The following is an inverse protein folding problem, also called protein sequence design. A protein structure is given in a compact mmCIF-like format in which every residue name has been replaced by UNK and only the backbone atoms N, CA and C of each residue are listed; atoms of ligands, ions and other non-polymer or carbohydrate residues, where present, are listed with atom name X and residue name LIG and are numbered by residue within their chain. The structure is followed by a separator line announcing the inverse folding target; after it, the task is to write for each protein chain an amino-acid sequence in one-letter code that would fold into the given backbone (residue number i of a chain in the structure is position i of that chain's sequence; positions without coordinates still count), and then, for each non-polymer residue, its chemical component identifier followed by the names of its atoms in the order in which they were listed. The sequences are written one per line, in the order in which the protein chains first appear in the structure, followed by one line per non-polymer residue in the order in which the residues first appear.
data_IF_250107198101
#
_entry.id   IF_250107198101
#
_cell.length_a   1.000
_cell.length_b   1.000
_cell.length_c   1.000
_cell.angle_alpha   90.00
_cell.angle_beta   90.00
_cell.angle_gamma   90.00
#
_symmetry.space_group_name_H-M   'P 1'
#
loop_
_entity.id
_entity.type
_entity.pdbx_description
1 polymer ?
#
# COMPACT_ATOMS: atom_id res chain seq x y z
N UNK A 1 -2.80 -18.72 -25.61
CA UNK A 1 -3.18 -17.13 -25.62
C UNK A 1 -1.79 -16.33 -25.32
N UNK A 2 -1.57 -15.12 -25.93
CA UNK A 2 -0.26 -14.85 -25.51
C UNK A 2 -1.00 -13.37 -24.33
N UNK A 3 -0.01 -13.60 -23.21
CA UNK A 3 -0.13 -12.11 -22.37
C UNK A 3 1.12 -11.48 -22.16
N UNK A 4 0.85 -10.51 -21.88
CA UNK A 4 1.81 -8.97 -21.31
C UNK A 4 1.58 -9.09 -19.89
N UNK A 5 2.27 -9.44 -18.94
CA UNK A 5 1.99 -9.22 -17.21
C UNK A 5 3.19 -8.06 -16.80
N UNK A 6 2.06 -7.53 -15.99
CA UNK A 6 2.62 -6.32 -15.10
C UNK A 6 2.50 -6.59 -13.81
N UNK A 7 3.68 -6.64 -12.64
CA UNK A 7 3.95 -7.02 -11.64
C UNK A 7 4.44 -5.67 -10.86
N UNK A 8 4.38 -6.28 -9.79
CA UNK A 8 5.15 -5.31 -8.90
C UNK A 8 5.51 -5.41 -7.79
N UNK A 9 6.71 -5.07 -7.18
CA UNK A 9 7.98 -4.89 -5.93
C UNK A 9 7.26 -3.37 -5.01
N UNK A 10 7.46 -3.98 -3.94
CA UNK A 10 7.99 -3.35 -2.60
C UNK A 10 9.31 -2.31 -3.30
N UNK A 11 9.13 -0.43 -3.29
CA UNK A 11 10.27 -0.18 -3.65
C UNK A 11 11.56 -0.68 -3.05
N UNK A 12 11.70 -0.86 -2.16
CA UNK A 12 13.37 -1.44 -1.22
C UNK A 12 13.63 -2.06 -1.82
N UNK A 13 12.41 -2.63 -2.36
CA UNK A 13 13.19 -4.34 -3.05
C UNK A 13 13.33 -4.28 -4.95
N UNK A 14 12.64 -3.10 -5.53
CA UNK A 14 12.48 -2.73 -6.68
C UNK A 14 13.73 -2.70 -7.54
N UNK A 15 14.97 -2.11 -6.80
CA UNK A 15 16.26 -1.76 -7.44
C UNK A 15 17.05 -2.89 -7.81
N UNK A 16 16.96 -3.72 -7.27
CA UNK A 16 17.76 -5.00 -6.94
C UNK A 16 17.24 -6.50 -7.86
N UNK A 17 15.76 -6.44 -7.70
CA UNK A 17 14.90 -7.54 -8.02
C UNK A 17 14.37 -7.55 -9.06
N UNK A 18 13.83 -6.54 -9.85
CA UNK A 18 13.09 -5.96 -10.78
C UNK A 18 13.25 -6.95 -11.88
N UNK A 19 14.61 -7.18 -12.47
CA UNK A 19 15.09 -8.10 -13.70
C UNK A 19 14.93 -9.77 -13.28
N UNK A 20 15.09 -10.38 -12.12
CA UNK A 20 15.26 -11.33 -11.86
C UNK A 20 13.59 -11.87 -11.43
N UNK A 21 12.72 -10.89 -10.86
CA UNK A 21 11.36 -11.24 -10.69
C UNK A 21 10.69 -11.31 -12.05
N UNK A 22 11.22 -10.61 -13.21
CA UNK A 22 10.03 -10.45 -14.36
C UNK A 22 10.54 -11.90 -15.15
N UNK A 23 12.07 -12.06 -15.18
CA UNK A 23 12.59 -13.78 -15.35
C UNK A 23 11.69 -14.23 -14.91
N UNK A 24 11.70 -14.52 -13.84
CA UNK A 24 10.48 -16.08 -12.83
C UNK A 24 9.74 -15.83 -13.70
N UNK A 25 8.61 -15.21 -14.25
CA UNK A 25 7.46 -15.36 -15.06
C UNK A 25 7.66 -15.65 -16.61
N UNK A 26 8.92 -14.94 -17.32
CA UNK A 26 8.76 -15.17 -18.47
C UNK A 26 9.28 -16.76 -18.60
N UNK A 27 10.42 -17.33 -17.57
CA UNK A 27 11.17 -18.62 -17.65
C UNK A 27 10.07 -19.72 -17.53
N UNK A 28 8.57 -19.23 -17.48
CA UNK A 28 7.71 -20.00 -17.26
C UNK A 28 7.26 -20.86 -18.06
N UNK A 29 7.66 -20.56 -19.71
CA UNK A 29 6.89 -21.09 -20.65
C UNK A 29 5.47 -20.62 -20.93
N UNK A 30 4.98 -22.18 -21.40
CA UNK A 30 3.09 -21.95 -21.26
C UNK A 30 2.85 -22.41 -19.97
N UNK A 31 1.72 -21.85 -19.93
CA UNK A 31 0.86 -22.04 -18.22
C UNK A 31 -0.32 -22.79 -18.54
N UNK A 32 -0.82 -23.59 -18.19
CA UNK A 32 -1.76 -24.31 -17.98
C UNK A 32 -2.79 -24.01 -17.05
N UNK A 33 -4.14 -23.82 -17.12
CA UNK A 33 -4.94 -23.14 -15.42
C UNK A 33 -6.57 -23.52 -15.86
N UNK A 34 -7.26 -24.01 -14.96
CA UNK A 34 -8.93 -24.10 -14.89
C UNK A 34 -9.20 -23.13 -13.91
N UNK A 35 -9.98 -22.09 -15.16
CA UNK A 35 -10.68 -21.27 -14.22
C UNK A 35 -12.25 -21.62 -14.31
N UNK A 36 -13.16 -21.17 -13.25
CA UNK A 36 -14.69 -21.02 -14.23
C UNK A 36 -14.87 -22.59 -14.52
N UNK A 37 -14.40 -23.61 -14.48
CA UNK A 37 -14.50 -24.61 -15.42
C UNK A 37 -14.16 -24.70 -16.67
N UNK A 38 -13.78 -23.79 -17.01
CA UNK A 38 -12.74 -23.55 -18.49
C UNK A 38 -11.08 -24.13 -18.40
N UNK A 39 -10.83 -24.59 -19.24
CA UNK A 39 -9.21 -24.50 -19.03
C UNK A 39 -8.70 -23.64 -20.04
N UNK A 40 -7.68 -23.11 -19.38
CA UNK A 40 -6.55 -21.94 -19.84
C UNK A 40 -4.93 -22.38 -20.32
N UNK A 41 -4.98 -21.90 -21.71
CA UNK A 41 -3.26 -22.44 -21.81
C UNK A 41 -3.09 -20.57 -21.95
N UNK A 42 -1.85 -20.05 -21.56
CA UNK A 42 -1.15 -18.98 -21.72
C UNK A 42 0.03 -18.67 -21.96
N UNK A 43 0.46 -17.78 -22.46
CA UNK A 43 2.58 -17.83 -23.02
C UNK A 43 2.75 -16.63 -22.49
N UNK A 44 3.67 -16.04 -22.00
CA UNK A 44 3.97 -15.29 -21.03
C UNK A 44 4.73 -14.60 -21.71
N UNK A 45 4.53 -13.38 -22.77
CA UNK A 45 5.49 -13.22 -23.69
C UNK A 45 6.39 -11.62 -23.38
N UNK A 46 5.77 -11.24 -22.53
CA UNK A 46 6.39 -9.91 -21.56
C UNK A 46 6.34 -9.41 -20.57
N UNK A 47 7.49 -9.11 -19.36
CA UNK A 47 6.84 -9.25 -18.13
C UNK A 47 7.65 -7.56 -18.09
N UNK A 48 6.67 -6.57 -17.56
CA UNK A 48 6.96 -4.95 -16.95
C UNK A 48 7.28 -5.19 -15.33
N UNK A 49 7.99 -4.89 -14.90
CA UNK A 49 8.05 -4.61 -13.79
C UNK A 49 7.85 -3.51 -13.02
N UNK A 50 7.24 -2.79 -12.19
CA UNK A 50 7.02 -1.53 -11.35
C UNK A 50 7.37 -1.97 -9.75
N UNK A 51 7.76 -0.54 -9.60
CA UNK A 51 7.38 0.02 -7.89
C UNK A 51 6.12 -0.22 -7.26
N UNK A 52 5.56 -0.67 -6.67
CA UNK A 52 4.64 -0.67 -5.80
C UNK A 52 4.24 0.84 -5.33
N UNK A 53 3.48 1.29 -4.51
CA UNK A 53 3.41 2.68 -3.93
C UNK A 53 3.81 3.52 -5.09
N UNK A 54 4.14 3.54 -5.30
CA UNK A 54 4.47 4.65 -7.00
C UNK A 54 3.53 4.16 -8.23
N UNK A 55 3.46 3.29 -8.04
CA UNK A 55 2.02 2.54 -9.33
C UNK A 55 0.59 3.08 -8.89
N UNK A 56 0.59 3.19 -7.51
CA UNK A 56 -0.66 3.31 -6.89
C UNK A 56 -0.80 5.05 -6.90
N UNK A 57 0.18 6.18 -6.45
CA UNK A 57 -0.01 7.52 -6.95
C UNK A 57 0.03 7.98 -8.05
N UNK A 58 0.30 7.12 -9.29
CA UNK A 58 0.32 7.42 -10.72
C UNK A 58 -1.31 7.37 -11.27
N UNK A 59 -2.55 6.70 -10.41
CA UNK A 59 -4.01 6.54 -10.08
C UNK A 59 -4.28 8.20 -9.81
N UNK A 60 -3.73 8.99 -9.20
CA UNK A 60 -4.09 10.26 -8.58
C UNK A 60 -3.13 11.55 -8.97
N UNK A 61 -2.41 11.42 -10.15
CA UNK A 61 -1.26 11.77 -10.67
C UNK A 61 -1.64 13.22 -10.98
N UNK A 62 -2.73 13.74 -11.48
CA UNK A 62 -3.52 14.89 -11.35
C UNK A 62 -3.36 15.83 -9.98
N UNK A 63 -3.19 14.95 -8.71
CA UNK A 63 -2.68 15.92 -7.57
C UNK A 63 -1.66 15.91 -7.48
N UNK A 64 -0.81 15.21 -7.83
CA UNK A 64 1.02 15.41 -7.72
C UNK A 64 1.48 16.17 -9.06
N UNK A 65 1.12 16.90 -9.98
CA UNK A 65 1.47 17.66 -10.90
C UNK A 65 1.78 18.74 -10.54
N UNK A 66 1.76 19.81 -9.14
CA UNK A 66 2.02 20.91 -8.71
C UNK A 66 2.38 20.10 -7.70
N UNK A 67 3.11 19.51 -7.38
CA UNK A 67 3.89 19.44 -6.65
C UNK A 67 5.15 19.22 -6.25
N UNK A 68 6.27 20.09 -5.98
CA UNK A 68 7.73 19.50 -5.96
C UNK A 68 8.11 18.38 -5.29
N UNK A 69 7.70 17.96 -4.09
CA UNK A 69 7.43 16.93 -3.38
C UNK A 69 6.12 16.08 -2.99
N UNK A 70 5.85 14.93 -2.95
CA UNK A 70 4.79 13.95 -2.43
C UNK A 70 5.20 13.07 -1.53
N UNK A 71 5.52 12.62 -0.50
CA UNK A 71 5.59 11.38 0.05
C UNK A 71 4.29 10.38 0.15
N UNK A 72 4.95 9.22 -0.31
CA UNK A 72 3.54 7.61 -0.71
C UNK A 72 3.92 7.10 0.61
N UNK A 73 2.75 6.33 1.51
CA UNK A 73 2.91 5.94 2.27
C UNK A 73 1.78 4.80 2.23
N UNK A 74 2.47 3.05 1.37
CA UNK A 74 1.44 2.02 1.85
C UNK A 74 1.57 1.46 3.31
N UNK A 75 0.45 1.27 3.76
CA UNK A 75 0.26 0.78 5.15
C UNK A 75 -0.78 -0.58 4.54
N UNK A 76 0.33 -1.41 4.52
CA UNK A 76 -0.02 -3.15 4.07
C UNK A 76 -0.41 -4.33 5.70
N UNK A 77 -0.21 -4.91 5.05
CA UNK A 77 -0.73 -6.29 6.22
C UNK A 77 0.69 -5.93 7.03
N UNK A 78 1.75 -6.33 6.70
CA UNK A 78 2.96 -7.35 7.19
C UNK A 78 3.77 -5.37 7.60
N UNK A 79 4.16 -4.98 6.03
CA UNK A 79 5.19 -3.92 6.01
C UNK A 79 4.33 -2.83 6.02
N UNK A 80 4.57 -1.66 6.16
CA UNK A 80 4.81 0.11 5.71
C UNK A 80 5.65 0.11 4.78
N UNK A 81 5.59 0.45 3.54
CA UNK A 81 6.51 0.70 2.75
C UNK A 81 6.17 2.45 2.43
N UNK A 82 7.03 3.03 1.81
CA UNK A 82 7.34 4.31 1.49
C UNK A 82 7.84 4.82 0.47
N UNK A 83 8.09 6.06 -0.26
CA UNK A 83 8.38 6.04 -1.12
C UNK A 83 8.52 7.82 -1.51
N UNK A 84 9.98 8.48 -1.79
CA UNK A 84 9.74 9.98 -2.24
C UNK A 84 9.74 10.06 -3.66
N UNK A 85 8.40 11.17 -3.78
CA UNK A 85 8.49 11.47 -5.43
C UNK A 85 9.17 13.01 -5.18
N UNK A 86 9.69 13.12 -6.25
CA UNK A 86 10.53 14.71 -6.45
C UNK A 86 9.69 14.93 -7.78
N UNK A 87 8.95 15.92 -8.31
CA UNK A 87 8.36 16.64 -9.42
C UNK A 87 7.68 15.68 -10.25
N UNK A 88 7.22 14.64 -9.04
CA UNK A 88 6.45 13.36 -9.99
C UNK A 88 7.04 12.39 -10.27
N UNK A 89 8.29 11.99 -10.39
CA UNK A 89 9.73 11.07 -10.29
C UNK A 89 9.51 10.06 -8.71
N UNK A 90 9.64 9.21 -9.01
CA UNK A 90 10.56 8.53 -7.76
C UNK A 90 11.73 8.27 -7.50
N UNK A 91 11.98 8.99 -6.11
CA UNK A 91 13.31 9.28 -5.57
C UNK A 91 13.46 7.56 -4.70
N UNK A 92 14.32 6.71 -5.54
CA UNK A 92 14.49 5.70 -4.79
C UNK A 92 15.62 5.45 -4.17
N UNK A 93 16.04 6.45 -4.00
CA UNK A 93 17.18 7.01 -2.51
C UNK A 93 16.35 7.01 -1.21
N UNK A 94 15.26 7.39 -1.34
CA UNK A 94 14.55 7.91 0.11
C UNK A 94 13.04 6.59 -0.66
N UNK A 95 12.96 5.58 -0.17
CA UNK A 95 12.50 4.32 0.24
C UNK A 95 12.93 3.45 0.80
N UNK A 96 11.97 2.70 1.69
CA UNK A 96 12.08 1.69 2.86
C UNK A 96 10.76 0.94 2.87
N UNK A 97 11.14 0.35 3.48
CA UNK A 97 10.13 -0.70 4.11
C UNK A 97 10.03 -0.84 5.60
N UNK A 98 9.26 -0.77 6.83
CA UNK A 98 8.74 -0.57 8.07
C UNK A 98 8.28 -2.59 8.63
N UNK A 99 8.70 -3.40 9.05
CA UNK A 99 7.53 -4.07 9.60
C UNK A 99 6.67 -3.55 10.75
N UNK A 100 6.08 -2.78 10.10
CA UNK A 100 4.66 -2.40 11.02
C UNK A 100 2.93 -1.80 10.50
N UNK A 101 3.23 -3.20 9.62
CA UNK A 101 2.02 -3.59 9.25
C UNK A 101 0.50 -3.40 10.52
N UNK A 102 -0.26 -3.77 9.50
CA UNK A 102 -1.99 -4.22 10.74
C UNK A 102 -1.84 -5.51 11.24
N UNK A 103 -1.32 -6.25 11.06
CA UNK A 103 -1.36 -7.25 11.38
C UNK A 103 -0.52 -6.84 13.20
N UNK A 104 0.40 -6.00 13.10
CA UNK A 104 0.85 -5.97 14.53
C UNK A 104 0.06 -4.92 15.11
N UNK A 105 -1.03 -4.44 14.70
CA UNK A 105 -1.99 -3.84 15.31
C UNK A 105 -3.02 -4.42 15.73
N UNK A 106 -3.47 -5.85 14.76
CA UNK A 106 -4.54 -6.86 15.40
C UNK A 106 -3.99 -7.67 16.62
N UNK A 107 -2.83 -8.00 16.37
CA UNK A 107 -2.02 -8.58 17.47
C UNK A 107 -2.00 -7.96 19.04
N UNK A 108 -1.71 -6.60 18.54
CA UNK A 108 -2.18 -5.73 19.95
C UNK A 108 -3.00 -5.97 20.62
N UNK A 109 -3.90 -5.24 19.77
CA UNK A 109 -5.47 -5.36 20.20
C UNK A 109 -6.00 -6.50 20.77
N UNK A 110 -5.78 -7.76 20.16
CA UNK A 110 -6.79 -9.16 20.64
C UNK A 110 -5.79 -9.16 21.83
N UNK A 111 -4.66 -8.85 21.77
CA UNK A 111 -3.80 -9.27 23.26
C UNK A 111 -4.12 -8.57 24.45
N UNK A 112 -4.28 -6.45 24.04
CA UNK A 112 -5.13 -6.16 25.10
C UNK A 112 -6.50 -6.21 25.41
N UNK A 113 -7.50 -6.51 24.38
CA UNK A 113 -8.77 -6.77 24.84
C UNK A 113 -8.97 -8.37 25.69
N UNK A 114 -8.14 -9.27 25.31
CA UNK A 114 -8.04 -10.70 26.37
C UNK A 114 -7.84 -10.14 27.65
N UNK A 115 -6.72 -9.27 27.96
CA UNK A 115 -6.13 -9.12 29.11
C UNK A 115 -6.89 -8.37 29.90
N UNK A 116 -7.33 -7.31 29.40
CA UNK A 116 -8.26 -6.05 30.35
C UNK A 116 -9.80 -6.57 30.08
N UNK A 117 -10.65 -7.76 29.20
CA UNK A 117 -12.37 -7.84 29.08
C UNK A 117 -12.30 -8.89 29.08
N UNK A 118 -11.45 -10.09 29.14
CA UNK A 118 -11.52 -11.66 28.92
C UNK A 118 -12.21 -12.00 27.71
N UNK A 119 -11.81 -11.43 26.56
CA UNK A 119 -12.50 -11.50 25.58
C UNK A 119 -12.01 -11.55 23.89
N UNK A 120 -12.09 -12.74 23.34
CA UNK A 120 -10.98 -12.81 22.28
C UNK A 120 -12.24 -12.17 20.72
N UNK A 121 -11.58 -11.09 20.24
CA UNK A 121 -12.06 -10.53 19.02
C UNK A 121 -11.18 -10.98 17.80
N UNK A 122 -11.75 -11.21 16.93
CA UNK A 122 -11.67 -11.85 15.36
C UNK A 122 -11.32 -10.29 14.41
N UNK A 123 -10.78 -10.14 13.90
CA UNK A 123 -10.20 -9.02 12.85
C UNK A 123 -11.34 -8.51 12.20
N UNK A 124 -12.11 -9.15 11.81
CA UNK A 124 -13.49 -8.18 11.18
C UNK A 124 -14.40 -7.45 11.97
N UNK A 125 -14.37 -7.88 13.51
CA UNK A 125 -14.86 -7.32 14.50
C UNK A 125 -13.90 -6.23 15.03
N UNK A 126 -12.53 -5.98 14.53
CA UNK A 126 -11.55 -5.20 14.91
C UNK A 126 -12.02 -3.86 13.62
N UNK A 127 -11.86 -4.36 12.60
CA UNK A 127 -12.21 -3.68 11.21
C UNK A 127 -13.36 -2.89 11.90
N UNK A 128 -14.65 -3.77 11.89
CA UNK A 128 -15.92 -3.06 12.15
C UNK A 128 -15.71 -1.78 13.42
N UNK A 129 -15.52 -1.92 14.36
CA UNK A 129 -15.07 -0.91 15.46
C UNK A 129 -14.00 0.41 14.42
N UNK A 130 -12.65 -0.30 13.78
CA UNK A 130 -12.14 0.99 13.23
C UNK A 130 -12.85 1.83 12.19
N UNK A 131 -13.15 1.14 11.62
CA UNK A 131 -14.36 1.71 10.37
C UNK A 131 -15.82 2.07 10.62
N UNK A 132 -15.62 1.98 11.92
CA UNK A 132 -17.47 3.06 12.61
C UNK A 132 -18.17 2.36 12.47
N UNK A 133 -18.55 0.94 12.36
CA UNK A 133 -19.67 0.20 12.15
C UNK A 133 -20.55 -0.36 13.31
N UNK A 134 -21.13 -0.54 13.31
CA UNK A 134 -21.58 -1.36 14.56
C UNK A 134 -21.12 -3.01 14.86
N UNK A 135 -20.37 -3.11 15.83
CA UNK A 135 -19.91 -3.95 16.32
C UNK A 135 -20.47 -4.82 17.42
N UNK A 136 -21.66 -4.64 17.81
CA UNK A 136 -22.57 -5.33 19.09
C UNK A 136 -21.18 -5.49 20.32
N UNK A 137 -20.11 -4.64 20.43
CA UNK A 137 -18.99 -4.34 21.19
C UNK A 137 -19.34 -3.61 22.78
N UNK A 138 -19.07 -4.21 24.03
CA UNK A 138 -18.97 -2.88 24.84
C UNK A 138 -18.15 -1.23 24.26
N UNK A 139 -18.32 -0.56 25.25
CA UNK A 139 -17.90 0.76 25.43
C UNK A 139 -16.22 0.32 25.53
N UNK A 140 -16.46 -0.27 26.75
CA UNK A 140 -15.16 -0.91 27.08
C UNK A 140 -14.33 -1.30 25.81
N UNK A 141 -14.80 -2.41 24.97
CA UNK A 141 -13.55 -2.86 24.09
C UNK A 141 -13.39 -1.66 23.17
N UNK A 142 -14.56 -1.10 22.84
CA UNK A 142 -14.47 0.03 21.80
C UNK A 142 -13.06 1.10 22.43
N UNK A 143 -13.18 1.36 23.29
CA UNK A 143 -12.37 2.41 23.95
C UNK A 143 -10.90 1.59 23.65
N UNK A 144 -10.80 0.56 23.82
CA UNK A 144 -9.02 -0.38 23.79
C UNK A 144 -8.91 -0.25 22.36
N UNK A 145 -9.86 -0.82 21.67
CA UNK A 145 -9.41 -0.90 20.36
C UNK A 145 -9.13 0.23 19.87
N UNK A 146 -10.11 1.50 19.57
CA UNK A 146 -9.44 3.06 18.94
C UNK A 146 -7.94 3.60 19.65
N UNK A 147 -8.31 3.26 21.34
CA UNK A 147 -6.84 3.85 21.83
C UNK A 147 -5.70 3.06 21.10
N UNK A 148 -5.39 1.97 20.92
CA UNK A 148 -4.64 0.79 20.31
C UNK A 148 -3.96 1.49 18.60
N UNK A 149 -5.34 1.44 18.05
CA UNK A 149 -5.05 1.97 16.78
C UNK A 149 -4.60 3.55 16.93
N UNK A 150 -4.94 4.76 17.43
CA UNK A 150 -4.36 6.04 17.87
C UNK A 150 -3.08 5.75 17.96
N UNK A 151 -2.45 4.88 19.53
CA UNK A 151 -1.20 4.65 19.58
C UNK A 151 -0.43 3.89 18.53
N UNK A 152 -0.68 3.16 17.77
CA UNK A 152 0.12 2.42 16.32
C UNK A 152 0.12 3.68 15.58
N UNK A 153 -0.74 4.16 15.07
CA UNK A 153 -0.68 5.41 13.89
C UNK A 153 0.73 6.74 14.49
N UNK A 154 0.34 6.99 16.10
CA UNK A 154 1.39 7.70 16.56
C UNK A 154 2.90 7.13 16.30
N UNK A 155 2.94 5.95 16.20
CA UNK A 155 4.60 5.40 16.50
C UNK A 155 4.96 5.16 15.21
N UNK A 156 3.88 5.09 14.34
CA UNK A 156 3.93 4.86 12.50
C UNK A 156 4.80 6.15 12.21
N UNK A 157 4.03 7.51 12.17
CA UNK A 157 4.09 8.55 12.15
C UNK A 157 5.30 9.13 12.44
N UNK A 158 5.37 8.77 14.28
CA UNK A 158 7.06 9.18 14.50
C UNK A 158 8.28 8.36 14.04
N UNK A 159 8.15 6.87 13.71
CA UNK A 159 8.96 6.16 12.75
C UNK A 159 9.61 6.25 12.02
N UNK A 160 8.17 7.41 10.91
CA UNK A 160 8.55 7.54 9.49
C UNK A 160 9.86 9.16 9.67
N UNK A 161 9.06 9.82 10.78
CA UNK A 161 9.88 11.09 10.90
C UNK A 161 11.25 11.12 11.49
N UNK A 162 11.48 10.17 12.33
CA UNK A 162 13.05 9.53 12.24
C UNK A 162 13.90 9.31 11.43
N UNK A 163 13.08 8.83 10.26
CA UNK A 163 13.71 8.48 9.18
C UNK A 163 14.21 10.22 8.33
N UNK A 164 14.01 11.00 8.66
CA UNK A 164 13.98 12.19 8.49
C UNK A 164 12.74 12.43 7.31
N UNK A 165 11.56 11.86 6.88
CA UNK A 165 10.59 11.88 5.81
C UNK A 165 10.02 13.46 6.79
N UNK A 166 9.61 13.97 5.84
CA UNK A 166 8.81 15.51 6.46
C UNK A 166 7.18 15.37 6.28
N UNK A 167 6.44 15.03 6.80
CA UNK A 167 5.06 14.85 6.83
C UNK A 167 4.10 15.88 7.07
N UNK A 168 4.97 17.03 7.35
CA UNK A 168 3.96 18.62 7.23
C UNK A 168 3.74 19.41 6.14
N UNK A 169 4.98 19.29 5.52
CA UNK A 169 5.30 20.04 3.73
C UNK A 169 5.38 18.94 2.67
N UNK A 170 4.52 19.40 1.82
CA UNK A 170 4.59 18.37 0.07
C UNK A 170 2.92 18.10 1.04
N UNK A 171 2.93 17.14 -0.23
CA UNK A 171 1.82 16.35 -0.30
C UNK A 171 2.41 15.17 0.54
N UNK A 172 1.23 14.16 1.51
CA UNK A 172 1.25 13.19 1.85
C UNK A 172 0.62 12.16 1.83
N UNK A 173 0.67 10.97 0.71
CA UNK A 173 -0.54 10.15 0.14
C UNK A 173 -0.35 8.93 0.99
N UNK A 174 -1.69 8.34 1.64
CA UNK A 174 -1.65 7.06 2.14
C UNK A 174 -2.75 5.97 1.04
N UNK A 175 -1.96 4.81 0.90
CA UNK A 175 -2.40 3.78 0.12
C UNK A 175 -2.45 2.49 0.72
N UNK A 176 -2.82 1.39 0.15
CA UNK A 176 -3.10 0.49 0.90
C UNK A 176 -4.47 -0.01 2.16
N UNK A 177 -4.68 -1.07 2.02
CA UNK A 177 -6.21 -1.55 3.26
C UNK A 177 -5.52 -0.91 4.84
N UNK A 178 -4.27 -1.24 4.97
CA UNK A 178 -4.03 -0.33 6.65
C UNK A 178 -4.60 1.10 6.63
N UNK A 179 -4.00 1.92 5.48
CA UNK A 179 -4.48 3.76 5.16
C UNK A 179 -6.17 3.65 5.27
N UNK A 180 -6.78 2.96 4.82
CA UNK A 180 -8.21 2.99 4.67
C UNK A 180 -8.81 2.65 5.97
N UNK A 181 -8.01 1.98 6.63
CA UNK A 181 -8.67 0.98 7.74
C UNK A 181 -8.37 2.00 9.02
N UNK A 182 -7.25 2.96 8.79
CA UNK A 182 -7.19 3.60 9.75
C UNK A 182 -7.02 5.17 9.44
N UNK A 183 -7.26 5.39 8.87
CA UNK A 183 -7.79 6.50 7.88
C UNK A 183 -8.36 8.00 8.86
N UNK A 184 -9.31 7.37 10.03
CA UNK A 184 -9.88 8.49 11.11
C UNK A 184 -8.48 8.56 11.95
N UNK A 185 -7.38 8.27 11.98
CA UNK A 185 -6.61 8.26 13.22
C UNK A 185 -5.26 8.95 12.32
N UNK A 186 -5.25 8.82 11.25
CA UNK A 186 -4.20 9.85 10.42
C UNK A 186 -4.85 10.85 10.41
N UNK A 187 -5.87 11.13 9.92
CA UNK A 187 -6.68 12.41 10.26
C UNK A 187 -6.48 13.13 11.16
N UNK A 188 -6.73 12.47 12.41
CA UNK A 188 -7.29 12.82 13.55
C UNK A 188 -5.24 13.47 14.37
N UNK A 189 -4.09 12.77 13.57
CA UNK A 189 -2.76 13.15 13.93
C UNK A 189 -2.61 14.68 14.17
N UNK A 190 -2.01 14.81 14.36
CA UNK A 190 -1.04 16.40 14.30
C UNK A 190 0.29 15.94 13.83
N UNK A 191 0.90 15.22 13.61
CA UNK A 191 2.10 14.67 13.03
C UNK A 191 1.96 14.70 11.46
N UNK A 192 0.56 14.67 10.74
CA UNK A 192 0.77 14.64 9.26
C UNK A 192 -0.22 16.17 8.76
N UNK A 193 0.03 16.66 7.68
CA UNK A 193 -0.65 17.88 7.22
C UNK A 193 -1.45 17.36 5.49
N UNK A 194 -2.73 17.58 6.34
CA UNK A 194 -3.46 17.57 5.31
C UNK A 194 -3.22 16.27 4.09
N UNK A 195 -3.55 14.65 4.86
CA UNK A 195 -3.16 13.76 4.47
C UNK A 195 -4.24 12.93 3.10
N UNK A 196 -4.06 12.53 1.79
CA UNK A 196 -4.67 12.22 0.91
C UNK A 196 -4.56 10.65 0.64
N UNK A 197 -5.92 10.43 0.41
CA UNK A 197 -6.28 8.65 0.48
C UNK A 197 -6.13 8.43 -0.82
N UNK A 198 -5.67 7.13 -1.05
CA UNK A 198 -6.35 5.83 -2.12
C UNK A 198 -6.85 5.18 -1.61
N UNK A 199 -8.60 5.56 -1.85
CA UNK A 199 -8.84 4.13 -1.63
C UNK A 199 -9.32 3.06 -2.01
N UNK A 200 -8.60 2.67 -3.10
CA UNK A 200 -8.70 1.85 -4.16
C UNK A 200 -7.85 0.84 -3.76
N UNK A 201 -8.13 -0.46 -3.29
CA UNK A 201 -7.41 -1.44 -3.07
C UNK A 201 -6.24 -2.04 -4.15
N UNK A 202 -6.88 -1.54 -5.56
CA UNK A 202 -6.65 -2.06 -6.32
C UNK A 202 -5.51 -1.07 -7.48
N UNK A 203 -5.56 0.12 -6.42
CA UNK A 203 -4.78 1.00 -6.98
C UNK A 203 -3.06 0.89 -7.82
N UNK A 204 -2.27 0.03 -7.01
CA UNK A 204 -1.22 -0.43 -7.62
C UNK A 204 -1.48 -1.39 -8.92
N UNK A 205 -2.37 -1.85 -9.36
CA UNK A 205 -3.23 -2.82 -10.39
C UNK A 205 -3.11 -1.71 -11.61
N UNK A 206 -4.22 -1.02 -11.29
CA UNK A 206 -4.64 0.43 -12.16
C UNK A 206 -3.03 1.03 -12.72
N UNK A 207 -2.21 1.50 -11.24
CA UNK A 207 -1.06 2.33 -11.88
C UNK A 207 -0.25 1.17 -12.72
N UNK A 208 -0.04 0.08 -12.59
CA UNK A 208 1.06 -1.01 -13.68
C UNK A 208 0.23 -1.12 -14.85
N UNK A 209 -1.13 -0.92 -15.03
CA UNK A 209 -1.47 -0.61 -16.58
C UNK A 209 -1.28 0.13 -17.31
N UNK A 210 -1.61 1.50 -16.05
CA UNK A 210 -1.22 2.91 -16.89
C UNK A 210 0.21 3.06 -17.34
N UNK A 211 0.78 2.87 -15.97
CA UNK A 211 2.21 3.12 -17.05
C UNK A 211 3.11 1.85 -17.96
N UNK A 212 2.34 0.81 -17.94
CA UNK A 212 2.65 -0.15 -19.38
C UNK A 212 2.33 0.70 -20.34
N UNK A 213 0.71 1.19 -20.44
CA UNK A 213 0.65 1.56 -21.89
C UNK A 213 1.40 3.08 -22.22
N UNK A 214 1.49 3.91 -21.05
CA UNK A 214 2.59 4.92 -20.89
C UNK A 214 3.67 4.38 -22.09
N UNK A 215 4.60 3.57 -21.65
CA UNK A 215 5.91 3.19 -22.11
C UNK A 215 5.49 2.93 -23.19
N UNK A 216 4.17 1.92 -24.01
CA UNK A 216 4.14 1.63 -24.84
C UNK A 216 4.04 2.67 -26.41
N UNK A 217 3.31 4.09 -25.35
CA UNK A 217 3.29 5.40 -26.61
C UNK A 217 4.21 6.08 -26.54
N UNK A 218 5.04 5.82 -25.72
CA UNK A 218 6.59 6.47 -25.45
C UNK A 218 7.27 5.52 -26.70
N UNK A 219 7.21 4.27 -26.92
CA UNK A 219 7.97 3.30 -27.90
C UNK A 219 7.61 3.80 -29.06
N UNK A 220 6.16 3.72 -29.14
CA UNK A 220 5.50 3.75 -30.90
C UNK A 220 5.55 5.57 -31.39
N UNK A 221 6.42 6.19 -30.71
CA UNK A 221 6.32 7.66 -31.28
C UNK A 221 8.14 7.99 -31.40
N UNK A 222 8.57 6.96 -31.45
CA UNK A 222 10.48 6.80 -31.64
C UNK A 222 10.78 6.67 -32.84
N UNK A 223 9.84 7.04 -33.94
CA UNK A 223 10.16 6.51 -35.92
C UNK A 223 10.51 7.80 -36.15
#
# INVERSE_FOLDING_TARGET
MRVQLAVGLPPAHYGAQQKRFAEYFLNRGTVSFTLHDRQYEILIDEVSCYPQSYAAAITVFQTLQNSPRALIIDIGGFTVDYLLLRNGEGDLSVCDSLENGVILLYNRIKSRVAAEQDLLLDEAEIDAILLGRDSGQSDAVLQIVRHQAREFVSDLLSSLRERMLELKSGKVIFTGGGAVLLRQQIEASDKVRGPVFIEDIAANVKGYQLLYQAERIGRGNGY
#
